data_IF_373667855355
#
_entry.id   IF_373667855355
#
_cell.length_a   1.000
_cell.length_b   1.000
_cell.length_c   1.000
_cell.angle_alpha   90.00
_cell.angle_beta   90.00
_cell.angle_gamma   90.00
#
_symmetry.space_group_name_H-M   'P 1'
#
loop_
_entity.id
_entity.type
_entity.pdbx_description
1 polymer ?
#
# COMPACT_ATOMS: atom_id res chain seq x y z
N UNK A 1 -1.32 -28.30 23.88
CA UNK A 1 -2.16 -27.33 23.28
C UNK A 1 -1.22 -26.11 22.01
N UNK A 2 -0.46 -26.28 21.05
CA UNK A 2 -0.02 -26.07 20.62
C UNK A 2 -0.64 -24.88 19.18
N UNK A 3 -1.94 -26.21 18.21
CA UNK A 3 -2.41 -25.91 17.33
C UNK A 3 -2.73 -24.73 17.12
N UNK A 4 -3.36 -24.63 18.52
CA UNK A 4 -4.47 -23.06 19.07
C UNK A 4 -3.60 -22.15 19.01
N UNK A 5 -2.40 -21.98 19.44
CA UNK A 5 -1.34 -21.13 19.54
C UNK A 5 -0.91 -20.30 18.22
N UNK A 6 -0.99 -21.23 17.30
CA UNK A 6 -0.41 -21.51 16.03
C UNK A 6 -1.79 -20.82 15.19
N UNK A 7 -2.45 -21.63 15.20
CA UNK A 7 -4.37 -20.61 14.70
C UNK A 7 -4.08 -18.74 14.98
N UNK A 8 -4.12 -18.70 16.29
CA UNK A 8 -3.81 -17.11 16.59
C UNK A 8 -2.96 -16.81 16.08
N UNK A 9 -1.79 -16.94 15.93
CA UNK A 9 -0.78 -16.28 15.22
C UNK A 9 -0.86 -15.81 13.79
N UNK A 10 -1.37 -16.66 12.85
CA UNK A 10 -1.92 -16.63 11.65
C UNK A 10 -2.89 -15.95 11.65
N UNK A 11 -4.02 -15.96 12.40
CA UNK A 11 -4.90 -15.14 12.58
C UNK A 11 -4.47 -13.49 12.69
N UNK A 12 -3.58 -13.23 13.47
CA UNK A 12 -2.92 -12.28 14.01
C UNK A 12 -1.94 -11.59 12.64
N UNK A 13 -1.00 -12.23 11.68
CA UNK A 13 -0.11 -11.74 11.23
C UNK A 13 -1.24 -11.39 9.71
N UNK A 14 -2.54 -12.63 9.40
CA UNK A 14 -3.33 -11.82 8.70
C UNK A 14 -4.01 -10.77 8.73
N UNK A 15 -4.53 -10.61 9.59
CA UNK A 15 -4.71 -8.93 10.45
C UNK A 15 -3.80 -7.87 10.20
N UNK A 16 -2.35 -8.29 10.29
CA UNK A 16 -1.04 -7.79 9.69
C UNK A 16 -1.08 -7.13 8.46
N UNK A 17 -1.59 -7.92 7.88
CA UNK A 17 -1.31 -7.55 6.69
C UNK A 17 -2.52 -7.22 6.09
N UNK A 18 -3.81 -6.68 6.71
CA UNK A 18 -4.94 -6.25 6.42
C UNK A 18 -5.76 -7.07 5.98
N UNK A 19 -5.95 -8.18 6.04
CA UNK A 19 -6.97 -9.73 6.18
C UNK A 19 -7.26 -10.15 7.06
N UNK A 20 -8.81 -9.80 6.79
CA UNK A 20 -9.92 -10.64 7.53
C UNK A 20 -9.85 -11.89 7.50
N UNK A 21 -10.08 -13.09 7.86
CA UNK A 21 -10.29 -14.31 8.17
C UNK A 21 -11.64 -14.21 8.50
N UNK A 22 -12.48 -14.95 7.69
CA UNK A 22 -13.69 -15.43 7.95
C UNK A 22 -13.85 -16.97 7.51
N UNK A 23 -14.94 -17.36 8.91
CA UNK A 23 -15.43 -18.98 8.99
C UNK A 23 -16.73 -19.35 8.15
N UNK A 24 -16.54 -20.42 7.69
CA UNK A 24 -18.06 -20.94 7.17
C UNK A 24 -19.51 -20.35 7.80
N UNK A 25 -19.28 -20.04 9.74
CA UNK A 25 -20.34 -19.46 10.28
C UNK A 25 -20.37 -18.43 10.48
N UNK A 26 -19.46 -17.37 10.01
CA UNK A 26 -19.08 -15.80 10.40
C UNK A 26 -19.60 -15.41 9.04
N UNK A 27 -20.49 -14.66 9.89
CA UNK A 27 -20.85 -13.29 8.29
C UNK A 27 -20.89 -11.94 8.28
N UNK A 28 -20.54 -12.29 6.90
CA UNK A 28 -19.18 -11.23 6.29
C UNK A 28 -20.24 -10.24 5.85
N UNK A 29 -21.54 -10.30 5.39
CA UNK A 29 -22.54 -9.61 4.39
C UNK A 29 -22.63 -8.11 5.31
N UNK A 30 -22.70 -7.48 6.32
CA UNK A 30 -22.43 -6.71 7.09
C UNK A 30 -21.36 -5.42 6.62
N UNK A 31 -19.66 -6.35 6.60
CA UNK A 31 -18.70 -5.49 6.02
C UNK A 31 -18.89 -5.33 4.58
N UNK A 32 -19.09 -6.59 4.06
CA UNK A 32 -19.11 -7.04 2.60
C UNK A 32 -19.94 -7.42 1.88
N UNK A 33 -21.33 -6.28 1.60
CA UNK A 33 -22.61 -6.63 0.64
C UNK A 33 -22.06 -7.58 -0.34
N UNK A 34 -22.79 -8.15 -0.84
CA UNK A 34 -22.97 -9.35 -1.84
C UNK A 34 -21.59 -10.03 -2.08
N UNK A 35 -20.98 -10.54 -0.90
CA UNK A 35 -19.89 -11.50 -1.14
C UNK A 35 -20.07 -12.58 -1.16
N UNK A 36 -19.72 -13.38 -1.89
CA UNK A 36 -20.18 -14.85 -2.86
C UNK A 36 -19.98 -16.13 -2.43
N UNK A 37 -18.85 -15.61 -1.29
CA UNK A 37 -18.17 -16.69 -0.11
C UNK A 37 -19.53 -16.54 0.73
N UNK A 38 -20.02 -15.37 1.37
CA UNK A 38 -20.42 -15.49 2.49
C UNK A 38 -21.39 -17.14 3.31
N UNK A 39 -21.00 -17.16 4.52
CA UNK A 39 -21.62 -18.49 5.03
C UNK A 39 -21.10 -19.79 4.16
N UNK A 40 -20.21 -19.51 3.12
CA UNK A 40 -20.60 -21.06 2.18
C UNK A 40 -19.00 -21.91 2.47
N UNK A 41 -17.76 -21.02 2.67
CA UNK A 41 -16.67 -21.66 2.79
C UNK A 41 -16.08 -20.45 3.64
N UNK A 42 -14.59 -20.98 4.32
CA UNK A 42 -13.25 -20.17 4.80
C UNK A 42 -13.31 -18.96 3.84
N UNK A 43 -13.12 -17.98 4.31
CA UNK A 43 -12.80 -17.07 2.78
C UNK A 43 -11.72 -15.76 3.84
N UNK A 44 -11.38 -14.77 2.97
CA UNK A 44 -10.53 -13.87 3.68
C UNK A 44 -10.96 -12.39 2.51
N UNK A 45 -11.31 -11.61 3.53
CA UNK A 45 -11.39 -9.92 3.28
C UNK A 45 -10.01 -9.11 3.52
N UNK A 46 -10.55 -7.92 2.44
CA UNK A 46 -8.93 -7.12 2.67
C UNK A 46 -9.74 -6.10 3.99
N UNK A 47 -9.36 -5.95 5.40
CA UNK A 47 -9.63 -5.17 6.10
C UNK A 47 -8.65 -3.57 5.84
N UNK A 48 -8.41 -2.87 4.64
CA UNK A 48 -8.05 -1.80 4.27
C UNK A 48 -9.23 -1.28 4.38
N UNK A 49 -10.26 -0.42 5.65
CA UNK A 49 -11.00 0.35 5.75
C UNK A 49 -10.55 1.72 5.27
N UNK A 50 -9.12 2.49 4.74
CA UNK A 50 -9.01 3.60 4.48
C UNK A 50 -8.22 3.44 2.72
N UNK A 51 -8.75 3.78 2.10
CA UNK A 51 -7.32 4.36 1.24
C UNK A 51 -6.59 4.88 1.75
N UNK A 52 -5.10 4.58 2.05
CA UNK A 52 -3.92 5.26 2.13
C UNK A 52 -3.75 6.53 1.38
N UNK A 53 -4.33 8.04 1.95
CA UNK A 53 -4.67 8.93 0.78
C UNK A 53 -2.97 8.95 0.47
N UNK A 54 -2.91 8.31 -1.02
CA UNK A 54 -1.38 8.73 -1.36
C UNK A 54 -1.14 10.44 -1.40
N UNK A 55 -0.32 10.51 -0.84
CA UNK A 55 0.28 11.84 -0.48
C UNK A 55 0.41 12.53 -1.75
N UNK A 56 -0.56 13.53 -1.96
CA UNK A 56 -1.01 14.37 -3.55
C UNK A 56 0.31 14.88 -2.97
N UNK A 57 1.15 14.98 -4.09
CA UNK A 57 2.23 16.24 -4.47
C UNK A 57 2.02 16.91 -6.14
N UNK A 58 2.41 18.35 -5.54
CA UNK A 58 2.08 19.06 -6.89
C UNK A 58 3.02 18.97 -8.16
N UNK A 59 2.40 18.97 -9.31
CA UNK A 59 3.25 19.13 -10.97
C UNK A 59 4.20 19.19 -10.90
N UNK A 60 4.30 21.06 -9.95
CA UNK A 60 5.80 21.60 -10.32
C UNK A 60 6.63 21.20 -9.69
N UNK A 61 6.20 20.82 -8.65
CA UNK A 61 7.23 20.09 -7.16
C UNK A 61 8.24 18.75 -7.95
N UNK A 62 7.07 18.01 -8.52
CA UNK A 62 7.73 17.19 -9.32
C UNK A 62 8.90 17.51 -10.79
N UNK A 63 8.60 18.49 -11.34
CA UNK A 63 9.18 18.63 -12.13
C UNK A 63 10.55 19.50 -11.49
N UNK A 64 10.45 20.22 -10.65
CA UNK A 64 11.50 20.94 -10.10
C UNK A 64 12.57 19.92 -8.81
N UNK A 65 11.83 18.87 -8.54
CA UNK A 65 12.72 17.71 -7.73
C UNK A 65 13.36 16.84 -9.15
N UNK A 66 12.99 16.69 -10.23
CA UNK A 66 13.47 15.90 -11.26
C UNK A 66 14.55 16.57 -12.25
N UNK A 67 14.75 18.45 -12.24
CA UNK A 67 15.30 18.93 -12.48
C UNK A 67 16.86 19.30 -11.59
N UNK A 68 16.48 19.18 -10.59
CA UNK A 68 17.55 19.16 -9.36
C UNK A 68 18.40 17.86 -9.24
N UNK A 69 17.80 17.15 -9.55
CA UNK A 69 18.02 15.72 -9.32
C UNK A 69 19.39 15.13 -10.54
N UNK A 70 18.83 15.99 -11.88
CA UNK A 70 19.48 15.29 -12.93
C UNK A 70 20.83 16.59 -12.78
N UNK A 71 20.65 17.85 -12.46
CA UNK A 71 21.77 18.70 -12.11
C UNK A 71 22.76 18.43 -10.98
N UNK A 72 22.78 17.36 -10.53
CA UNK A 72 23.21 16.76 -9.17
C UNK A 72 23.18 17.89 -8.05
N UNK A 73 22.64 18.84 -8.39
CA UNK A 73 22.67 19.72 -6.80
C UNK A 73 22.51 18.95 -5.45
N UNK A 74 21.51 18.18 -5.84
CA UNK A 74 21.19 17.14 -4.81
C UNK A 74 20.48 16.07 -4.53
N UNK A 75 21.22 14.72 -3.91
CA UNK A 75 20.70 13.64 -4.37
C UNK A 75 19.24 13.32 -4.04
N UNK A 76 18.78 12.15 -4.45
CA UNK A 76 17.62 11.60 -4.76
C UNK A 76 16.85 11.68 -3.35
N UNK A 77 17.30 11.29 -2.03
CA UNK A 77 16.34 11.59 -0.71
C UNK A 77 16.67 12.73 -0.46
N UNK A 78 17.28 14.12 -0.49
CA UNK A 78 17.17 15.23 -0.32
C UNK A 78 16.16 15.52 -1.55
N UNK A 79 15.97 15.98 -2.47
CA UNK A 79 14.79 16.46 -3.75
C UNK A 79 13.86 14.93 -3.19
N UNK A 80 13.71 14.73 -2.65
CA UNK A 80 12.15 13.90 -2.36
C UNK A 80 11.85 14.79 -1.03
N UNK A 81 12.72 14.96 0.00
CA UNK A 81 12.21 16.23 1.36
C UNK A 81 11.70 17.18 0.96
N UNK A 82 12.41 17.56 0.13
CA UNK A 82 12.50 19.06 -0.09
C UNK A 82 11.26 19.37 -1.21
N UNK A 83 11.07 18.53 -1.98
CA UNK A 83 9.69 18.22 -2.92
C UNK A 83 8.46 17.82 -2.12
N UNK A 84 8.41 17.33 -1.03
CA UNK A 84 7.53 16.11 -1.14
C UNK A 84 6.78 15.42 -1.89
N UNK A 85 8.07 14.84 -2.85
CA UNK A 85 7.92 14.19 -3.91
C UNK A 85 8.45 12.42 -3.81
N UNK A 86 7.70 11.53 -3.95
CA UNK A 86 8.68 9.97 -3.55
C UNK A 86 9.88 9.80 -4.29
N UNK A 87 11.05 9.30 -3.46
CA UNK A 87 12.29 9.20 -4.25
C UNK A 87 12.39 8.02 -5.34
N UNK A 88 11.39 7.21 -5.32
CA UNK A 88 10.43 6.19 -5.99
C UNK A 88 10.48 7.13 -7.87
N UNK A 89 8.85 7.86 -7.54
CA UNK A 89 8.60 8.95 -8.34
C UNK A 89 9.62 9.55 -9.07
N UNK A 90 10.83 10.03 -8.07
CA UNK A 90 11.73 10.70 -9.29
C UNK A 90 12.60 10.48 -9.75
N UNK A 91 13.29 8.92 -8.98
CA UNK A 91 14.07 8.06 -9.55
C UNK A 91 13.34 7.37 -10.71
N UNK A 92 12.45 6.57 -11.24
CA UNK A 92 11.89 6.51 -12.17
C UNK A 92 11.55 7.50 -13.43
N UNK A 93 11.25 8.62 -12.94
CA UNK A 93 10.60 9.81 -14.46
C UNK A 93 12.50 10.17 -14.47
N UNK A 94 13.01 10.11 -13.34
CA UNK A 94 14.52 10.77 -13.95
C UNK A 94 15.09 9.64 -15.05
N UNK A 95 15.02 8.81 -14.93
CA UNK A 95 15.52 7.49 -15.89
C UNK A 95 15.07 7.65 -17.22
N UNK A 96 13.56 7.93 -17.06
CA UNK A 96 12.44 7.47 -18.32
C UNK A 96 12.58 8.47 -19.47
N UNK A 97 13.59 9.66 -19.28
CA UNK A 97 13.80 10.57 -20.60
C UNK A 97 15.45 10.76 -20.16
N UNK A 98 16.33 9.68 -20.60
CA UNK A 98 17.45 9.30 -20.76
C UNK A 98 17.64 8.94 -22.25
N UNK A 99 15.92 8.39 -22.49
CA UNK A 99 16.18 7.35 -24.13
C UNK A 99 14.91 8.29 -24.61
N UNK A 100 15.70 10.10 -25.12
CA UNK A 100 14.86 10.11 -26.31
C UNK A 100 15.96 11.14 -26.85
#
# INVERSE_FOLDING_TARGET
>A
MIRHFKWHKKRDESLQHGFMRYSPMDDCSDRYRGCSHNRKQTHYHCIKMSPKKRKAWKSGDMMKAISASRKKEMGLLKASKTFNVPKSTIKDKARSEEVS
#
